data_IF_797059942740
#
_entry.id   IF_797059942740
#
_cell.length_a   1.000
_cell.length_b   1.000
_cell.length_c   1.000
_cell.angle_alpha   90.00
_cell.angle_beta   90.00
_cell.angle_gamma   90.00
#
_symmetry.space_group_name_H-M   'P 1'
#
loop_
_entity.id
_entity.type
_entity.pdbx_description
1 polymer ?
#
# COMPACT_ATOMS: atom_id res chain seq x y z
N UNK A 1 -25.62 17.79 -27.01
CA UNK A 1 -24.57 17.33 -27.76
C UNK A 1 -23.78 16.64 -26.69
N UNK A 2 -23.51 14.85 -26.88
CA UNK A 2 -23.40 14.39 -25.92
C UNK A 2 -21.75 13.80 -26.42
N UNK A 3 -20.41 14.72 -25.81
CA UNK A 3 -19.73 14.24 -25.72
C UNK A 3 -18.84 12.60 -26.07
N UNK A 4 -18.62 11.95 -26.62
CA UNK A 4 -18.82 10.49 -26.84
C UNK A 4 -17.94 10.01 -25.58
N UNK A 5 -18.30 9.23 -24.67
CA UNK A 5 -17.37 8.23 -24.17
C UNK A 5 -16.21 7.53 -24.70
N UNK A 6 -14.38 8.53 -24.30
CA UNK A 6 -13.38 7.99 -24.64
C UNK A 6 -13.52 6.44 -24.56
N UNK A 7 -13.36 5.25 -25.09
CA UNK A 7 -13.02 4.06 -25.26
C UNK A 7 -11.75 3.43 -24.60
N UNK A 8 -12.84 3.23 -23.57
CA UNK A 8 -11.61 2.55 -22.82
C UNK A 8 -11.23 1.44 -23.20
N UNK A 9 -10.37 1.28 -24.63
CA UNK A 9 -9.53 -0.36 -25.24
C UNK A 9 -8.58 -1.44 -24.32
N UNK A 10 -8.15 -0.11 -23.45
CA UNK A 10 -7.31 -1.21 -22.35
C UNK A 10 -7.69 -2.20 -21.86
N UNK A 11 -6.63 -3.69 -22.12
CA UNK A 11 -7.33 -4.25 -21.57
C UNK A 11 -6.45 -4.40 -20.48
N UNK A 12 -7.30 -4.32 -19.00
CA UNK A 12 -6.63 -4.50 -18.05
C UNK A 12 -5.47 -5.78 -17.63
N UNK A 13 -4.18 -4.96 -17.61
CA UNK A 13 -3.40 -6.04 -17.09
C UNK A 13 -3.36 -6.11 -15.45
N UNK A 14 -3.91 -7.52 -14.84
CA UNK A 14 -3.63 -7.06 -13.55
C UNK A 14 -2.32 -7.46 -12.85
N UNK A 15 -1.78 -6.14 -12.32
CA UNK A 15 -0.56 -6.06 -11.63
C UNK A 15 -0.29 -6.65 -10.29
N UNK A 16 0.09 -7.76 -10.37
CA UNK A 16 0.26 -8.46 -9.12
C UNK A 16 1.61 -8.00 -8.86
N UNK A 17 2.21 -8.16 -7.56
CA UNK A 17 2.88 -7.45 -6.55
C UNK A 17 4.10 -8.55 -6.84
N UNK A 18 5.45 -8.47 -7.18
CA UNK A 18 6.75 -9.62 -7.12
C UNK A 18 6.53 -10.74 -6.26
N UNK A 19 6.54 -11.63 -6.89
CA UNK A 19 6.90 -13.11 -5.97
C UNK A 19 8.16 -13.31 -5.34
N UNK A 20 8.34 -14.15 -4.65
CA UNK A 20 9.84 -14.03 -4.01
C UNK A 20 10.92 -14.84 -5.47
N UNK A 21 10.46 -15.67 -6.05
CA UNK A 21 11.46 -16.23 -7.75
C UNK A 21 11.54 -15.19 -8.28
N UNK A 22 10.51 -14.08 -8.64
CA UNK A 22 10.80 -12.73 -9.64
C UNK A 22 11.87 -11.95 -8.69
N UNK A 23 11.96 -11.34 -7.31
CA UNK A 23 12.63 -10.65 -6.47
C UNK A 23 14.11 -11.60 -6.10
N UNK A 24 14.74 -12.28 -6.69
CA UNK A 24 15.81 -13.21 -6.28
C UNK A 24 17.08 -12.35 -6.51
N UNK A 25 17.15 -11.10 -7.52
CA UNK A 25 18.25 -10.20 -7.21
C UNK A 25 18.30 -9.35 -6.04
N UNK A 26 17.52 -9.19 -5.73
CA UNK A 26 17.33 -8.50 -4.35
C UNK A 26 18.47 -8.64 -3.26
N UNK A 27 18.36 -9.95 -3.20
CA UNK A 27 18.79 -11.03 -2.23
C UNK A 27 20.23 -10.34 -2.27
N UNK A 28 20.88 -10.09 -2.93
CA UNK A 28 22.29 -9.87 -3.09
C UNK A 28 22.38 -8.77 -2.79
N UNK A 29 21.77 -7.30 -2.68
CA UNK A 29 21.96 -6.34 -1.70
C UNK A 29 21.21 -6.06 -0.24
N UNK A 30 21.44 -7.78 0.57
CA UNK A 30 20.61 -7.76 1.81
C UNK A 30 22.04 -9.05 2.43
N UNK A 31 22.87 -9.76 1.62
CA UNK A 31 23.87 -10.65 1.74
C UNK A 31 24.70 -9.51 3.46
N UNK A 32 25.03 -8.60 3.24
CA UNK A 32 26.31 -8.22 4.01
C UNK A 32 25.41 -7.42 4.87
N UNK A 33 23.80 -7.72 5.40
CA UNK A 33 23.17 -6.90 6.38
C UNK A 33 22.22 -7.83 7.08
N UNK A 34 22.17 -9.43 6.93
CA UNK A 34 21.69 -10.55 7.36
C UNK A 34 22.43 -11.34 7.29
N UNK A 35 21.74 -12.65 8.43
CA UNK A 35 22.37 -14.23 8.20
C UNK A 35 21.65 -14.89 7.20
N UNK A 36 20.48 -14.26 6.79
CA UNK A 36 19.64 -15.17 6.07
C UNK A 36 18.68 -14.03 5.51
N UNK A 37 18.88 -13.51 4.16
CA UNK A 37 18.44 -12.72 2.96
C UNK A 37 17.47 -13.23 2.23
N UNK A 38 16.93 -14.19 2.29
CA UNK A 38 15.88 -14.97 1.91
C UNK A 38 14.70 -14.86 2.59
N UNK A 39 14.90 -15.36 4.17
CA UNK A 39 13.58 -14.53 5.05
C UNK A 39 13.44 -13.70 5.15
N UNK A 40 14.55 -12.86 5.07
CA UNK A 40 14.43 -11.21 5.55
C UNK A 40 13.60 -10.60 3.89
N UNK A 41 13.80 -11.39 3.19
CA UNK A 41 12.99 -11.14 1.63
C UNK A 41 11.23 -11.13 1.32
N UNK A 42 11.35 -12.66 2.11
CA UNK A 42 10.05 -13.19 2.79
C UNK A 42 9.07 -12.56 3.05
N UNK A 43 9.67 -11.49 4.45
CA UNK A 43 9.10 -10.87 5.49
C UNK A 43 9.16 -9.64 4.40
N UNK A 44 9.44 -8.58 3.88
CA UNK A 44 9.76 -7.76 3.10
C UNK A 44 8.33 -7.77 2.41
N UNK A 45 8.19 -8.40 1.53
CA UNK A 45 7.35 -9.16 0.99
C UNK A 45 5.94 -9.40 1.49
N UNK A 46 5.77 -10.14 2.76
CA UNK A 46 4.94 -10.00 3.34
C UNK A 46 4.33 -8.91 4.00
N UNK A 47 4.86 -7.82 4.11
CA UNK A 47 4.72 -6.37 4.71
C UNK A 47 4.00 -5.16 3.09
N UNK A 48 4.57 -5.79 2.07
CA UNK A 48 4.86 -4.66 0.68
C UNK A 48 3.55 -5.32 -0.17
N UNK A 49 3.50 -6.68 0.13
CA UNK A 49 2.79 -7.42 -1.17
C UNK A 49 3.58 -7.79 -2.34
N UNK A 50 4.43 -7.34 -2.52
CA UNK A 50 5.60 -7.62 -3.30
C UNK A 50 5.35 -6.26 -4.32
N UNK A 51 4.65 -5.31 -4.04
CA UNK A 51 4.74 -3.95 -4.52
C UNK A 51 6.46 -3.13 -5.32
N UNK A 52 6.79 -3.14 -6.31
CA UNK A 52 7.84 -3.05 -6.79
C UNK A 52 8.29 -2.03 -6.41
N UNK A 53 7.34 -0.60 -5.71
CA UNK A 53 7.96 0.73 -5.19
C UNK A 53 8.20 0.35 -4.17
N UNK A 54 7.44 -0.06 -3.15
CA UNK A 54 7.41 -0.66 -1.52
C UNK A 54 8.54 -1.24 -1.34
N UNK A 55 8.82 -2.39 -1.87
CA UNK A 55 9.94 -3.27 -2.19
C UNK A 55 11.62 -3.38 -1.86
N UNK A 56 11.73 -1.97 -2.85
CA UNK A 56 12.53 -1.69 -2.91
C UNK A 56 13.11 -0.62 -2.38
N UNK A 57 11.82 0.53 -1.69
CA UNK A 57 12.24 1.27 -0.72
C UNK A 57 12.68 0.62 0.89
N UNK A 58 11.97 -0.66 0.92
CA UNK A 58 12.28 -1.44 2.57
C UNK A 58 13.21 -1.89 1.93
N UNK A 59 14.19 -2.56 0.94
CA UNK A 59 15.16 -3.22 0.86
C UNK A 59 16.83 -1.76 0.95
N UNK A 60 15.84 -0.60 0.26
CA UNK A 60 16.81 0.56 0.51
C UNK A 60 16.97 0.60 1.97
N UNK A 61 15.72 0.88 3.02
CA UNK A 61 15.91 1.29 4.66
C UNK A 61 16.82 -0.06 4.94
N UNK A 62 16.99 -0.89 4.76
CA UNK A 62 17.77 -1.81 5.44
C UNK A 62 19.10 -1.54 4.87
N UNK A 63 19.62 -1.73 4.10
CA UNK A 63 20.82 -1.13 3.19
C UNK A 63 21.57 -0.43 3.89
N UNK A 64 20.87 1.25 4.03
CA UNK A 64 21.26 2.33 4.43
C UNK A 64 21.32 2.30 5.76
N UNK A 65 20.54 1.71 6.56
CA UNK A 65 20.60 1.42 7.87
C UNK A 65 22.07 0.70 8.67
N UNK A 66 22.39 0.85 10.18
CA UNK A 66 23.97 0.17 10.43
C UNK A 66 22.98 -0.86 11.35
N UNK A 67 22.05 -1.24 10.91
CA UNK A 67 21.26 -2.61 11.42
C UNK A 67 22.05 -3.41 10.93
N UNK A 68 22.36 -5.19 11.56
CA UNK A 68 22.26 -6.22 11.18
C UNK A 68 21.47 -7.30 11.65
N UNK A 69 20.80 -8.14 10.49
CA UNK A 69 19.61 -8.85 11.12
C UNK A 69 19.76 -10.38 11.70
N UNK A 70 19.64 -10.95 12.39
CA UNK A 70 20.03 -11.72 13.01
C UNK A 70 18.77 -13.17 12.52
N UNK A 71 19.56 -14.25 12.51
CA UNK A 71 18.20 -15.53 11.91
C UNK A 71 17.24 -15.53 12.96
N UNK A 72 16.06 -15.82 13.28
CA UNK A 72 15.14 -15.78 14.27
C UNK A 72 14.56 -14.59 14.54
N UNK A 73 15.06 -12.99 14.30
CA UNK A 73 14.60 -12.16 14.46
C UNK A 73 13.89 -11.11 12.96
N UNK A 74 13.79 -11.86 12.00
CA UNK A 74 13.95 -11.20 10.53
C UNK A 74 12.47 -10.29 11.03
N UNK A 75 11.17 -11.01 11.15
CA UNK A 75 9.82 -10.54 11.54
C UNK A 75 9.91 -9.30 12.34
N UNK A 76 10.44 -9.86 13.67
CA UNK A 76 10.54 -8.10 14.44
C UNK A 76 11.37 -7.22 14.05
N UNK A 77 12.74 -7.46 13.47
CA UNK A 77 13.34 -6.34 13.15
C UNK A 77 12.92 -5.53 11.42
N UNK A 78 12.10 -6.21 10.87
CA UNK A 78 11.46 -5.74 10.16
C UNK A 78 9.93 -5.12 10.30
N UNK A 79 9.34 -5.60 10.81
CA UNK A 79 8.19 -5.14 11.54
C UNK A 79 8.68 -3.41 12.16
N UNK A 80 9.34 -3.76 12.96
CA UNK A 80 10.20 -2.70 13.92
C UNK A 80 10.86 -1.28 12.96
N UNK A 81 11.30 -1.57 11.50
CA UNK A 81 12.10 -0.87 10.75
C UNK A 81 11.11 -0.02 9.63
N UNK A 82 10.11 -0.96 9.25
CA UNK A 82 9.12 -0.25 8.41
C UNK A 82 7.57 0.24 9.44
N UNK A 83 7.53 0.08 10.73
CA UNK A 83 6.76 1.02 11.15
C UNK A 83 7.62 2.47 11.68
N UNK A 84 8.64 2.37 12.29
CA UNK A 84 9.55 3.44 12.36
C UNK A 84 9.95 4.74 11.44
N UNK A 85 10.01 3.92 10.09
CA UNK A 85 10.91 4.67 9.17
C UNK A 85 9.80 4.83 8.10
N UNK A 86 8.74 4.31 7.96
CA UNK A 86 7.86 4.21 6.42
C UNK A 86 6.19 4.56 7.28
N UNK A 87 5.73 3.56 8.47
CA UNK A 87 4.35 3.85 8.61
C UNK A 87 4.59 5.28 9.55
N UNK A 88 5.37 5.58 10.32
CA UNK A 88 5.42 7.00 11.41
C UNK A 88 5.90 8.20 10.49
N UNK A 89 6.40 8.07 9.54
CA UNK A 89 6.75 9.15 8.68
C UNK A 89 6.21 9.32 7.48
N UNK A 90 5.56 8.41 6.87
CA UNK A 90 4.59 8.48 5.85
C UNK A 90 4.14 10.10 5.36
N UNK A 91 3.97 10.85 6.45
CA UNK A 91 3.61 12.39 6.12
C UNK A 91 4.50 13.18 5.98
N UNK A 92 5.91 13.18 6.56
CA UNK A 92 6.82 13.96 6.73
C UNK A 92 8.27 13.74 6.29
N UNK A 93 8.45 13.18 5.22
CA UNK A 93 9.66 12.44 4.46
C UNK A 93 9.71 12.67 2.75
N UNK A 94 10.26 13.43 2.32
CA UNK A 94 10.38 14.20 0.79
C UNK A 94 9.99 12.67 -0.06
N UNK A 95 10.37 11.81 0.32
CA UNK A 95 10.49 10.44 -0.29
C UNK A 95 8.93 9.93 -0.48
N UNK A 96 7.83 10.34 0.75
CA UNK A 96 6.86 10.11 0.67
C UNK A 96 5.38 10.69 -0.08
N UNK A 97 5.74 10.94 -1.37
CA UNK A 97 4.95 11.64 -2.14
C UNK A 97 4.39 10.50 -2.70
N UNK A 98 4.67 9.27 -2.76
CA UNK A 98 3.63 7.83 -3.10
C UNK A 98 2.83 7.87 -2.10
N UNK A 99 2.82 7.75 -0.86
CA UNK A 99 1.38 8.17 0.69
C UNK A 99 0.93 9.10 0.40
N UNK A 100 1.46 10.32 0.00
CA UNK A 100 0.87 11.89 -0.42
C UNK A 100 -0.31 11.88 -1.24
N UNK A 101 0.29 11.35 -2.56
CA UNK A 101 -0.73 10.83 -3.66
C UNK A 101 -2.27 9.88 -4.09
N UNK A 102 -1.74 9.20 -2.90
CA UNK A 102 -2.95 8.13 -2.56
C UNK A 102 -3.85 8.67 -1.81
N UNK A 103 -3.49 9.42 -0.50
CA UNK A 103 -4.03 10.26 0.74
C UNK A 103 -4.77 11.58 -0.32
N UNK A 104 -4.27 12.16 -1.34
CA UNK A 104 -4.81 13.14 -2.03
C UNK A 104 -5.72 12.51 -2.75
N UNK A 105 -6.53 11.47 -3.55
CA UNK A 105 -6.50 10.70 -4.09
C UNK A 105 -7.99 10.57 -3.90
N UNK A 106 -7.69 10.00 -2.10
CA UNK A 106 -8.96 9.92 -1.28
C UNK A 106 -9.98 10.65 -1.11
N UNK A 107 -9.20 12.01 -0.65
CA UNK A 107 -9.85 13.29 -0.38
C UNK A 107 -10.07 13.86 -0.69
N UNK A 108 -9.08 14.46 -2.27
CA UNK A 108 -9.57 15.50 -2.69
C UNK A 108 -9.64 15.03 -4.20
N UNK A 109 -10.63 13.97 -3.91
CA UNK A 109 -11.61 13.21 -5.68
C UNK A 109 -12.54 14.14 -5.92
N UNK A 110 -12.91 14.22 -7.35
CA UNK A 110 -14.35 14.43 -7.58
C UNK A 110 -15.37 13.80 -7.48
N UNK A 111 -15.35 12.62 -7.00
CA UNK A 111 -15.64 12.13 -6.11
C UNK A 111 -16.53 12.65 -4.78
N UNK A 112 -17.80 11.74 -4.14
CA UNK A 112 -17.58 12.41 -2.51
C UNK A 112 -17.09 11.62 -1.65
N UNK A 113 -16.23 12.25 -1.36
CA UNK A 113 -14.69 11.47 -0.57
C UNK A 113 -15.26 10.80 0.88
N UNK A 114 -16.72 11.05 1.30
CA UNK A 114 -17.10 10.85 2.26
C UNK A 114 -17.75 9.21 2.14
N UNK A 115 -18.41 9.01 0.65
CA UNK A 115 -18.89 8.06 0.68
C UNK A 115 -17.60 6.96 -0.08
N UNK A 116 -16.09 7.53 -0.92
CA UNK A 116 -15.36 6.85 -0.80
C UNK A 116 -14.38 5.97 0.44
N UNK A 117 -14.14 7.17 1.44
CA UNK A 117 -14.15 6.42 2.75
C UNK A 117 -14.68 5.69 3.52
N UNK A 118 -15.86 5.87 3.43
CA UNK A 118 -16.73 5.05 4.28
C UNK A 118 -16.62 3.48 3.43
N UNK A 119 -16.68 3.58 2.18
CA UNK A 119 -16.50 1.77 1.58
C UNK A 119 -15.07 1.68 1.86
N UNK A 120 -13.88 2.30 1.85
CA UNK A 120 -12.71 1.84 2.64
C UNK A 120 -12.75 0.94 3.39
N UNK A 121 -13.29 2.15 4.66
CA UNK A 121 -13.90 1.55 6.05
C UNK A 121 -14.25 0.30 5.66
N UNK A 122 -15.57 -0.19 5.08
CA UNK A 122 -16.34 -1.35 4.95
C UNK A 122 -14.95 -2.32 4.68
N UNK A 123 -13.91 -2.21 3.81
CA UNK A 123 -12.76 -3.03 3.22
C UNK A 123 -11.79 -3.28 4.81
N UNK A 124 -11.48 -1.93 5.82
CA UNK A 124 -10.89 -2.06 6.90
C UNK A 124 -11.55 -3.21 8.05
N UNK A 125 -12.75 -3.14 7.95
CA UNK A 125 -13.28 -4.18 8.80
C UNK A 125 -13.82 -5.41 8.51
N UNK A 126 -14.27 -5.74 7.65
CA UNK A 126 -14.75 -6.92 6.55
C UNK A 126 -13.66 -7.61 5.97
N UNK A 127 -12.28 -7.03 6.06
CA UNK A 127 -11.26 -7.82 5.24
C UNK A 127 -11.21 -7.58 3.66
N UNK A 128 -12.59 -8.05 3.14
CA UNK A 128 -13.36 -7.76 2.19
C UNK A 128 -14.40 -7.30 1.50
N UNK A 129 -14.59 -6.67 0.40
CA UNK A 129 -16.04 -6.01 -0.30
C UNK A 129 -16.19 -6.63 -1.57
N UNK A 130 -17.07 -7.15 -2.07
CA UNK A 130 -17.22 -7.58 -3.89
C UNK A 130 -16.74 -6.03 -4.38
N UNK A 131 -16.38 -6.42 -5.42
CA UNK A 131 -16.66 -5.56 -6.60
C UNK A 131 -17.88 -5.33 -7.20
N UNK A 132 -18.13 -3.81 -7.78
CA UNK A 132 -19.43 -3.89 -8.00
C UNK A 132 -19.10 -2.13 -9.01
N UNK A 133 -19.78 -1.90 -9.92
CA UNK A 133 -19.47 -0.85 -10.74
C UNK A 133 -19.32 0.83 -10.00
N UNK A 134 -19.26 1.00 -9.40
CA UNK A 134 -19.40 2.20 -8.64
C UNK A 134 -17.67 2.89 -9.06
N UNK A 135 -18.57 4.29 -9.26
CA UNK A 135 -16.98 5.21 -9.44
C UNK A 135 -15.93 5.28 -7.95
N UNK A 136 -16.93 5.25 -7.19
CA UNK A 136 -15.80 4.97 -5.94
C UNK A 136 -14.80 3.72 -5.47
N UNK A 137 -15.43 2.57 -6.16
CA UNK A 137 -14.68 0.90 -6.18
C UNK A 137 -13.45 1.19 -7.48
N UNK A 138 -13.53 2.02 -8.55
CA UNK A 138 -12.76 2.19 -9.63
C UNK A 138 -11.81 2.99 -9.52
N UNK A 139 -12.00 4.42 -8.05
CA UNK A 139 -11.33 5.21 -7.81
C UNK A 139 -10.40 4.63 -6.72
N UNK A 140 -10.65 3.09 -5.98
CA UNK A 140 -10.16 2.80 -4.50
C UNK A 140 -8.97 1.97 -5.46
N UNK A 141 -9.22 1.52 -6.63
CA UNK A 141 -8.37 0.56 -7.15
C UNK A 141 -7.08 1.57 -8.13
N UNK A 142 -7.76 2.49 -8.23
CA UNK A 142 -7.05 3.06 -9.61
C UNK A 142 -6.00 4.15 -8.04
N UNK A 143 -6.57 4.54 -6.76
CA UNK A 143 -5.32 4.64 -5.69
C UNK A 143 -4.10 3.63 -5.52
N UNK A 144 -4.36 2.40 -5.96
CA UNK A 144 -3.75 1.13 -5.55
C UNK A 144 -3.97 0.69 -4.03
N UNK A 145 -4.22 1.77 -3.20
CA UNK A 145 -4.46 1.08 -2.15
C UNK A 145 -5.15 -0.28 -1.76
N UNK A 146 -6.33 -0.51 -2.60
CA UNK A 146 -7.19 -2.00 -2.80
C UNK A 146 -6.40 -2.57 -4.19
N UNK A 147 -6.64 -3.96 -4.16
CA UNK A 147 -6.58 -4.82 -5.30
C UNK A 147 -7.52 -5.55 -5.59
N UNK A 148 -8.15 -5.74 -6.61
CA UNK A 148 -8.93 -7.04 -6.77
C UNK A 148 -8.13 -8.37 -6.86
N UNK A 149 -8.86 -9.29 -5.91
CA UNK A 149 -8.66 -10.57 -5.94
C UNK A 149 -9.98 -11.33 -6.39
N UNK A 150 -10.35 -11.75 -7.79
CA UNK A 150 -11.35 -13.45 -7.86
C UNK A 150 -12.49 -12.56 -7.68
N UNK A 151 -12.77 -10.98 -7.63
CA UNK A 151 -14.04 -10.41 -8.01
C UNK A 151 -14.16 -9.90 -6.23
N UNK A 152 -13.16 -9.75 -5.31
CA UNK A 152 -13.44 -9.10 -4.08
C UNK A 152 -11.79 -8.12 -3.75
N UNK A 153 -12.36 -6.71 -3.25
CA UNK A 153 -11.25 -6.24 -2.45
C UNK A 153 -11.05 -6.08 -1.30
N UNK A 154 -9.49 -6.03 -1.84
CA UNK A 154 -8.59 -6.16 -0.59
C UNK A 154 -7.63 -5.12 -0.46
N UNK A 155 -7.19 -5.24 1.08
CA UNK A 155 -6.00 -3.86 1.03
C UNK A 155 -4.94 -4.71 0.48
N UNK A 156 -3.90 -4.01 -0.55
CA UNK A 156 -3.01 -4.45 -0.78
C UNK A 156 -2.11 -4.65 -0.26
N UNK A 157 -1.65 -4.54 0.46
CA UNK A 157 -0.84 -4.35 1.26
C UNK A 157 -0.58 -4.24 2.78
N UNK A 158 0.44 -4.92 3.70
CA UNK A 158 0.04 -4.01 5.43
C UNK A 158 0.56 -2.60 5.72
N UNK A 159 1.39 -2.48 4.87
CA UNK A 159 1.75 -1.25 4.75
C UNK A 159 0.51 0.01 4.99
N UNK A 160 0.05 -0.20 3.73
CA UNK A 160 -1.22 0.59 3.17
C UNK A 160 -2.73 0.13 4.75
N UNK A 161 -2.81 -0.87 5.10
CA UNK A 161 -3.48 -1.32 6.77
C UNK A 161 -3.13 -0.44 7.55
N UNK A 162 -1.89 -0.10 7.79
CA UNK A 162 -1.42 0.60 8.66
C UNK A 162 -1.29 1.63 8.98
N UNK A 163 -0.96 2.63 7.41
CA UNK A 163 -1.02 4.19 7.36
C UNK A 163 -2.26 4.59 7.10
N UNK A 164 -3.44 3.96 6.33
CA UNK A 164 -4.42 4.30 5.93
C UNK A 164 -5.34 3.45 6.97
N UNK A 165 -5.08 3.61 7.96
CA UNK A 165 -5.88 2.63 9.07
C UNK A 165 -7.11 3.38 9.55
N UNK A 166 -8.00 2.86 10.48
CA UNK A 166 -9.15 2.79 11.13
C UNK A 166 -9.20 4.44 11.21
N UNK A 167 -8.08 5.20 12.34
CA UNK A 167 -7.92 5.88 12.97
C UNK A 167 -7.82 7.31 12.16
N UNK A 168 -6.98 6.48 10.90
CA UNK A 168 -6.50 8.05 9.97
C UNK A 168 -8.28 7.85 9.23
N UNK A 169 -8.77 6.95 8.70
CA UNK A 169 -10.29 7.53 8.37
C UNK A 169 -11.23 8.02 9.21
N UNK A 170 -11.48 7.70 10.03
CA UNK A 170 -12.10 8.51 11.35
C UNK A 170 -11.63 10.02 11.33
N UNK A 171 -10.30 10.13 12.00
CA UNK A 171 -9.78 11.50 11.25
C UNK A 171 -10.36 12.39 9.89
N UNK A 172 -10.15 12.05 8.98
CA UNK A 172 -9.91 12.35 7.59
C UNK A 172 -12.02 12.39 7.17
N UNK A 173 -12.86 11.28 7.80
CA UNK A 173 -13.86 11.69 8.12
C UNK A 173 -14.65 13.03 8.63
N UNK A 174 -14.03 13.46 10.17
CA UNK A 174 -14.36 14.36 10.70
C UNK A 174 -13.43 15.85 10.51
N UNK A 175 -12.56 15.69 9.42
CA UNK A 175 -11.95 16.76 8.76
C UNK A 175 -12.90 17.40 7.64
N UNK A 176 -13.78 16.42 6.57
CA UNK A 176 -14.17 16.88 5.69
C UNK A 176 -15.51 16.92 6.42
N UNK A 177 -15.91 17.19 7.27
CA UNK A 177 -17.17 17.19 7.98
C UNK A 177 -17.20 18.84 8.16
N UNK A 178 -15.94 19.12 8.97
CA UNK A 178 -15.64 20.53 9.19
C UNK A 178 -15.10 21.51 8.18
N UNK A 179 -15.01 20.91 7.09
CA UNK A 179 -14.94 21.81 5.81
C UNK A 179 -15.85 21.96 5.03
N UNK A 180 -17.09 22.10 5.37
CA UNK A 180 -18.27 22.29 4.90
C UNK A 180 -18.62 23.57 5.44
#
# INVERSE_FOLDING_TARGET
MRLALLFNIGKGIALTGFELNEVKPLILGLEAKCHNPQNVLKEILSWTGGQPLLTQLTCQLIRDSDMFISSGSEAEIIQDLIQTQVVNRWNYQDNAEHFKAVRDRLIYTYLSPQNLLLKYQKILHKGEIAVDDSAEITELLLSGLVRNCEGKLRIYNRIYQNIFNEEWVTQSLKYLAQSK
#
